data_IF_079944759711
#
_entry.id   IF_079944759711
#
_cell.length_a   1.000
_cell.length_b   1.000
_cell.length_c   1.000
_cell.angle_alpha   90.00
_cell.angle_beta   90.00
_cell.angle_gamma   90.00
#
_symmetry.space_group_name_H-M   'P 1'
#
loop_
_entity.id
_entity.type
_entity.pdbx_description
1 polymer ?
#
# COMPACT_ATOMS: atom_id res chain seq x y z
N UNK A 1 -6.34 13.74 24.16
CA UNK A 1 -5.44 14.55 23.03
C UNK A 1 -5.11 16.01 23.45
N UNK A 2 -4.23 16.36 22.88
CA UNK A 2 -4.07 17.71 23.17
C UNK A 2 -4.82 18.72 22.03
N UNK A 3 -5.51 19.68 22.61
CA UNK A 3 -5.92 20.17 21.81
C UNK A 3 -4.79 21.25 21.12
N UNK A 4 -5.20 21.83 19.15
CA UNK A 4 -3.80 22.05 18.30
C UNK A 4 -3.09 23.30 19.33
N UNK A 5 -4.09 23.93 19.52
CA UNK A 5 -3.63 25.42 20.50
C UNK A 5 -3.18 25.51 21.43
N UNK A 6 -3.27 24.54 22.60
CA UNK A 6 -2.84 24.41 23.56
C UNK A 6 -1.71 25.31 24.49
N UNK A 7 -0.59 24.66 23.28
CA UNK A 7 0.86 24.69 23.29
C UNK A 7 1.25 26.50 22.43
N UNK A 8 0.03 27.22 22.20
CA UNK A 8 0.43 28.50 21.79
C UNK A 8 1.42 29.58 22.34
N UNK A 9 2.34 29.66 21.99
CA UNK A 9 3.09 30.83 22.62
C UNK A 9 3.53 30.59 24.03
N UNK A 10 4.04 29.26 24.25
CA UNK A 10 4.94 28.27 25.19
C UNK A 10 6.43 28.23 24.23
N UNK A 11 6.86 29.21 23.76
CA UNK A 11 8.10 29.04 22.36
C UNK A 11 9.30 29.26 23.68
N UNK A 12 9.25 29.42 24.43
CA UNK A 12 10.85 29.15 25.81
C UNK A 12 10.71 28.40 26.65
N UNK A 13 9.51 27.32 26.68
CA UNK A 13 9.71 26.23 27.70
C UNK A 13 10.68 25.28 27.17
N UNK A 14 11.31 24.65 28.19
CA UNK A 14 12.32 23.65 28.27
C UNK A 14 11.95 22.70 28.27
N UNK A 15 11.02 22.24 29.63
CA UNK A 15 10.75 21.23 30.04
C UNK A 15 9.01 21.01 30.05
N UNK A 16 8.55 19.77 29.49
CA UNK A 16 7.07 19.24 29.08
C UNK A 16 6.49 18.42 29.87
N UNK A 17 6.37 18.14 30.67
CA UNK A 17 5.60 16.96 31.48
C UNK A 17 4.15 16.68 31.24
N UNK A 18 4.20 15.14 30.70
CA UNK A 18 2.69 15.03 29.94
C UNK A 18 2.42 13.75 30.21
N UNK A 19 3.28 13.05 31.32
CA UNK A 19 3.10 11.62 32.01
C UNK A 19 2.04 11.81 32.47
N UNK A 20 1.49 10.41 32.92
CA UNK A 20 0.86 9.73 34.01
C UNK A 20 -1.03 10.37 32.95
N UNK A 21 -1.22 10.64 31.97
CA UNK A 21 -1.91 11.38 31.25
C UNK A 21 -3.00 10.23 29.95
N UNK A 22 -4.09 10.51 29.56
CA UNK A 22 -4.36 9.29 28.72
C UNK A 22 -4.41 9.49 26.87
N UNK A 23 -3.28 10.23 26.88
CA UNK A 23 -3.06 10.71 25.25
C UNK A 23 -2.80 9.16 24.47
N UNK A 24 -3.53 9.48 23.38
CA UNK A 24 -3.55 7.87 22.63
C UNK A 24 -2.60 8.42 21.21
N UNK A 25 -2.63 9.47 20.88
CA UNK A 25 -2.03 10.35 19.47
C UNK A 25 -1.64 11.47 19.86
N UNK A 26 -1.32 12.24 19.29
CA UNK A 26 -0.14 13.64 19.44
C UNK A 26 0.04 13.70 17.74
N UNK A 27 -0.24 15.33 17.61
CA UNK A 27 -0.21 15.89 16.55
C UNK A 27 0.63 16.52 16.36
N UNK A 28 1.82 16.39 14.86
CA UNK A 28 3.27 17.31 15.03
C UNK A 28 2.84 19.32 15.10
N UNK A 29 1.64 19.55 14.52
CA UNK A 29 1.23 20.69 14.70
C UNK A 29 1.07 21.50 15.97
N UNK A 30 0.65 20.77 17.04
CA UNK A 30 1.04 21.03 18.89
C UNK A 30 2.00 21.53 18.91
N UNK A 31 3.04 20.88 18.64
CA UNK A 31 4.34 20.99 19.05
C UNK A 31 5.03 21.84 18.63
N UNK A 32 5.10 22.60 17.47
CA UNK A 32 5.63 23.87 16.58
C UNK A 32 6.23 24.37 17.06
N UNK A 33 5.33 25.19 17.79
CA UNK A 33 5.48 26.45 18.88
C UNK A 33 6.46 25.87 19.71
N UNK A 34 7.15 25.10 20.51
CA UNK A 34 7.88 25.01 21.37
C UNK A 34 8.88 24.68 21.22
N UNK A 35 9.70 25.85 20.26
CA UNK A 35 11.14 25.59 19.74
C UNK A 35 12.41 25.48 20.54
N UNK A 36 12.36 26.01 22.08
CA UNK A 36 13.11 25.83 23.26
C UNK A 36 12.96 24.65 23.98
N UNK A 37 12.22 23.72 23.79
CA UNK A 37 12.16 22.70 24.17
C UNK A 37 13.20 21.41 24.37
N UNK A 38 13.36 21.33 25.72
CA UNK A 38 14.66 20.18 25.74
C UNK A 38 14.32 19.05 26.16
N UNK A 39 13.07 18.77 26.89
CA UNK A 39 12.64 17.58 28.04
C UNK A 39 10.93 17.31 27.62
N UNK A 40 10.83 16.45 26.74
CA UNK A 40 9.60 15.99 26.53
C UNK A 40 8.89 14.51 27.43
N UNK A 41 8.42 14.16 28.35
CA UNK A 41 7.77 13.71 29.23
C UNK A 41 6.81 12.94 28.43
N UNK A 42 6.39 11.58 28.31
CA UNK A 42 5.63 11.00 28.03
C UNK A 42 4.79 9.52 28.69
N UNK A 43 5.59 9.67 29.86
CA UNK A 43 5.84 8.42 30.51
C UNK A 43 4.25 8.04 30.88
N UNK A 44 3.84 6.90 30.53
CA UNK A 44 2.53 6.15 31.33
C UNK A 44 1.49 6.58 30.25
N UNK A 45 1.26 7.08 29.39
CA UNK A 45 0.08 7.14 28.23
C UNK A 45 -0.16 5.86 27.56
N UNK A 46 -1.18 6.34 26.47
CA UNK A 46 -1.91 5.06 25.74
C UNK A 46 -1.53 5.32 24.80
N UNK A 47 -0.13 5.99 24.38
CA UNK A 47 0.49 5.92 22.55
C UNK A 47 0.94 4.34 22.43
N UNK A 48 0.07 4.25 20.97
CA UNK A 48 0.60 2.72 20.62
C UNK A 48 1.24 2.66 19.87
N UNK A 49 1.32 4.14 19.08
CA UNK A 49 2.85 4.72 18.13
C UNK A 49 2.82 6.07 18.11
N UNK A 50 3.64 6.79 17.68
CA UNK A 50 4.21 8.04 17.71
C UNK A 50 5.03 8.40 16.48
N UNK A 51 4.41 9.06 15.72
CA UNK A 51 4.36 9.71 14.44
C UNK A 51 6.23 10.49 14.80
N UNK A 52 6.96 10.36 14.44
CA UNK A 52 8.54 10.94 14.52
C UNK A 52 8.17 12.27 13.85
N UNK A 53 6.99 13.07 13.49
CA UNK A 53 7.04 14.20 13.30
C UNK A 53 7.10 15.54 14.48
N UNK A 54 6.71 14.52 15.24
CA UNK A 54 6.05 15.41 16.49
C UNK A 54 7.59 15.68 17.63
N UNK A 55 8.52 14.64 16.96
CA UNK A 55 9.74 14.79 17.66
C UNK A 55 10.50 15.78 17.04
N UNK A 56 10.64 15.38 15.62
CA UNK A 56 11.50 16.12 14.80
C UNK A 56 10.83 18.07 14.30
N UNK A 57 9.38 18.22 15.05
CA UNK A 57 8.75 19.50 15.41
C UNK A 57 10.29 19.89 16.72
N UNK A 58 10.81 19.37 17.23
CA UNK A 58 11.16 20.29 18.41
C UNK A 58 12.73 19.91 18.24
N UNK A 59 13.51 21.11 17.82
CA UNK A 59 14.70 20.97 17.55
C UNK A 59 15.75 21.11 18.88
N UNK A 60 15.50 21.29 19.52
CA UNK A 60 16.07 21.36 20.58
C UNK A 60 16.02 20.00 21.31
N UNK A 61 15.31 19.16 21.26
CA UNK A 61 15.13 18.00 22.05
C UNK A 61 16.19 17.41 22.45
N UNK A 62 16.78 17.14 23.66
CA UNK A 62 17.87 16.52 24.30
C UNK A 62 16.93 15.26 25.12
N UNK A 63 16.20 14.76 25.75
CA UNK A 63 15.76 13.53 25.99
C UNK A 63 14.26 13.83 25.96
N UNK A 64 13.70 12.37 25.81
CA UNK A 64 12.15 11.83 25.97
C UNK A 64 12.41 10.87 26.67
N UNK A 65 11.18 10.83 27.15
CA UNK A 65 10.38 9.22 27.90
C UNK A 65 9.33 8.95 27.44
N UNK A 66 9.66 7.60 27.22
CA UNK A 66 8.69 7.20 26.53
C UNK A 66 7.72 5.40 27.02
N UNK A 67 8.40 5.60 28.46
CA UNK A 67 7.77 4.38 28.66
C UNK A 67 6.76 3.92 29.43
N UNK A 68 5.78 3.09 30.02
CA UNK A 68 4.44 2.88 29.66
C UNK A 68 3.36 3.19 29.38
N UNK A 69 4.32 3.18 27.86
CA UNK A 69 2.56 3.27 26.78
C UNK A 69 2.66 1.71 25.93
N UNK A 70 1.24 1.76 25.96
CA UNK A 70 0.90 0.20 24.99
C UNK A 70 1.31 -0.05 23.66
N UNK A 71 2.98 0.10 23.23
CA UNK A 71 3.62 -0.10 22.20
C UNK A 71 2.99 -0.98 21.29
N UNK A 72 3.00 -0.33 20.03
CA UNK A 72 2.40 -1.76 18.68
C UNK A 72 3.29 -2.09 17.94
N UNK A 73 4.10 -3.17 18.20
CA UNK A 73 5.26 -3.31 17.66
C UNK A 73 4.75 -4.29 16.38
N UNK A 74 4.14 -3.32 15.77
CA UNK A 74 3.64 -4.19 14.32
C UNK A 74 4.33 -3.44 12.73
N UNK A 75 3.66 -3.26 12.06
CA UNK A 75 4.19 -2.21 10.96
C UNK A 75 4.23 -0.75 11.15
N UNK A 76 2.97 -0.70 11.83
CA UNK A 76 3.43 1.08 12.04
C UNK A 76 3.99 1.63 12.98
N UNK A 77 5.21 1.03 14.03
CA UNK A 77 6.11 1.42 14.97
C UNK A 77 7.17 1.63 14.28
N UNK A 78 7.31 1.09 12.54
CA UNK A 78 8.24 1.64 11.97
C UNK A 78 9.22 2.75 12.18
N UNK A 79 8.08 3.72 11.97
CA UNK A 79 8.59 5.27 11.91
C UNK A 79 9.31 5.52 12.95
N UNK A 80 8.73 5.30 14.53
CA UNK A 80 9.21 5.57 15.67
C UNK A 80 10.33 4.70 15.68
N UNK A 81 10.65 3.65 15.37
CA UNK A 81 11.59 2.70 15.43
C UNK A 81 13.14 3.10 15.17
N UNK A 82 12.84 3.38 13.48
CA UNK A 82 13.61 4.51 13.34
C UNK A 82 14.10 5.77 13.46
N UNK A 83 13.14 6.33 14.07
CA UNK A 83 13.96 8.04 14.83
C UNK A 83 14.45 7.29 16.32
N UNK A 84 14.15 6.52 17.06
CA UNK A 84 14.67 5.94 18.12
C UNK A 84 16.13 5.15 17.69
N UNK A 85 16.49 4.57 16.76
CA UNK A 85 17.50 3.93 16.30
C UNK A 85 18.28 4.90 15.88
N UNK A 86 17.74 6.23 15.56
CA UNK A 86 19.16 7.33 14.51
C UNK A 86 19.04 8.39 15.60
N UNK A 87 18.57 8.54 16.73
CA UNK A 87 18.66 9.68 18.13
C UNK A 87 18.96 8.67 19.44
N UNK A 88 19.47 7.58 19.38
CA UNK A 88 19.33 6.85 20.50
C UNK A 88 19.80 7.57 21.65
N UNK A 89 20.80 8.45 21.58
CA UNK A 89 21.22 9.62 22.57
C UNK A 89 20.19 10.06 23.54
N UNK A 90 19.06 10.50 22.28
CA UNK A 90 18.01 11.06 23.21
C UNK A 90 17.36 10.46 23.92
N UNK A 91 16.73 9.37 23.91
CA UNK A 91 15.67 8.22 24.60
C UNK A 91 16.32 8.02 25.56
N UNK A 92 15.81 7.99 26.84
CA UNK A 92 16.12 7.99 28.44
C UNK A 92 15.53 6.14 28.54
N UNK A 93 15.79 5.70 29.29
CA UNK A 93 15.62 4.24 29.66
C UNK A 93 15.29 3.22 28.66
N UNK A 94 15.90 3.08 27.46
CA UNK A 94 15.43 2.36 26.30
C UNK A 94 15.25 0.93 26.69
N UNK A 95 15.69 0.10 27.25
CA UNK A 95 15.66 -1.19 28.11
C UNK A 95 13.79 -1.28 28.25
N UNK A 96 13.39 -0.21 28.97
CA UNK A 96 12.19 -0.37 29.57
C UNK A 96 11.00 -0.02 28.29
N UNK A 97 11.48 0.14 27.47
CA UNK A 97 10.40 0.71 25.95
C UNK A 97 9.93 -0.59 25.13
N UNK A 98 9.08 -1.25 26.32
CA UNK A 98 8.52 -2.68 25.99
C UNK A 98 7.35 -2.33 25.03
N UNK A 99 7.51 -3.05 23.81
CA UNK A 99 6.19 -3.91 23.35
C UNK A 99 5.12 -4.37 23.96
N UNK A 100 3.81 -3.86 24.08
CA UNK A 100 2.69 -4.19 24.18
C UNK A 100 2.03 -5.41 23.53
N UNK A 101 1.59 -4.80 22.34
CA UNK A 101 0.39 -5.65 21.33
C UNK A 101 1.56 -5.86 19.86
N UNK A 102 1.55 -7.12 19.59
CA UNK A 102 0.86 -8.24 19.66
C UNK A 102 1.33 -8.78 21.20
N UNK A 103 0.58 -9.53 22.40
CA UNK A 103 0.78 -9.76 23.41
C UNK A 103 2.04 -10.83 23.62
N UNK A 104 2.10 -11.52 22.27
CA UNK A 104 3.46 -12.71 22.35
C UNK A 104 4.80 -11.31 21.87
N UNK A 105 4.81 -10.35 21.73
CA UNK A 105 5.89 -9.79 22.06
C UNK A 105 6.15 -8.83 23.12
N UNK A 106 5.19 -9.19 24.43
CA UNK A 106 5.04 -8.16 25.33
C UNK A 106 6.41 -7.77 26.53
N UNK A 107 7.43 -8.83 26.43
CA UNK A 107 8.42 -8.55 27.15
C UNK A 107 9.67 -8.22 26.45
N UNK A 108 9.37 -7.73 24.83
CA UNK A 108 10.79 -7.26 24.14
C UNK A 108 10.36 -6.09 23.62
N UNK A 109 11.80 -5.18 24.03
CA UNK A 109 11.53 -3.65 24.29
C UNK A 109 11.80 -4.11 22.69
N UNK A 110 10.82 -2.37 21.95
CA UNK A 110 11.28 -1.58 20.99
C UNK A 110 12.46 -2.22 19.99
N UNK A 111 13.73 -1.60 21.00
CA UNK A 111 14.77 -1.98 20.29
C UNK A 111 15.59 -2.84 19.66
N UNK A 112 14.89 -3.77 20.17
CA UNK A 112 15.49 -5.40 20.10
C UNK A 112 14.91 -5.86 19.05
N UNK A 113 14.48 -5.30 17.79
CA UNK A 113 14.26 -5.78 16.75
C UNK A 113 15.34 -4.99 15.86
N UNK A 114 15.93 -5.74 14.79
CA UNK A 114 16.93 -5.31 13.63
C UNK A 114 15.74 -5.24 12.24
N UNK A 115 16.24 -4.44 11.48
CA UNK A 115 15.54 -3.72 10.18
C UNK A 115 15.31 -5.25 9.46
N UNK A 116 15.56 -6.50 10.05
CA UNK A 116 15.19 -7.55 9.44
C UNK A 116 13.54 -7.76 9.72
N UNK A 117 13.43 -7.60 10.60
CA UNK A 117 12.00 -7.90 11.40
C UNK A 117 10.74 -6.79 10.41
N UNK A 118 11.65 -5.87 9.95
CA UNK A 118 10.74 -4.90 9.54
C UNK A 118 10.55 -4.68 7.41
N UNK A 119 11.56 -5.57 7.03
CA UNK A 119 11.65 -6.07 5.73
C UNK A 119 10.12 -5.78 5.14
N UNK A 120 9.54 -7.02 5.63
CA UNK A 120 8.21 -7.03 4.88
C UNK A 120 6.99 -6.02 4.96
N UNK A 121 7.18 -4.60 6.35
CA UNK A 121 6.51 -4.05 6.17
C UNK A 121 6.86 -2.77 5.53
N UNK A 122 7.66 -3.03 4.17
CA UNK A 122 7.81 -1.99 3.23
C UNK A 122 6.49 -2.49 1.98
N UNK A 123 5.44 -2.35 3.08
CA UNK A 123 4.16 -2.22 1.83
C UNK A 123 3.69 -1.16 1.09
N UNK A 124 4.09 -1.29 0.13
CA UNK A 124 4.62 0.23 -0.81
C UNK A 124 2.95 0.37 -0.85
N UNK A 125 2.47 2.08 -0.90
CA UNK A 125 0.91 1.87 -1.10
C UNK A 125 1.00 1.63 -2.42
N UNK A 126 0.08 0.41 -2.51
CA UNK A 126 -0.53 -0.14 -3.97
C UNK A 126 -0.13 0.28 -4.86
N UNK A 127 1.22 0.16 -5.12
CA UNK A 127 2.07 0.70 -6.11
C UNK A 127 1.30 1.27 -7.27
N UNK A 128 1.57 3.06 -7.35
CA UNK A 128 1.21 3.43 -8.69
C UNK A 128 1.08 2.37 -10.13
N UNK A 129 1.83 1.78 -10.32
CA UNK A 129 2.05 0.31 -11.32
C UNK A 129 0.79 -0.81 -10.62
N UNK A 130 0.25 -1.14 -9.48
CA UNK A 130 -0.86 -1.89 -9.78
C UNK A 130 -2.23 -1.26 -9.67
N UNK A 131 -2.26 -0.07 -9.64
CA UNK A 131 -3.59 0.87 -10.39
C UNK A 131 -3.24 0.92 -11.69
N UNK A 132 -2.38 1.21 -12.51
CA UNK A 132 -2.42 1.45 -13.70
C UNK A 132 -2.03 0.59 -14.36
N UNK A 133 -1.70 -1.13 -14.18
CA UNK A 133 -2.03 -2.36 -14.61
C UNK A 133 -3.75 -2.97 -14.65
N UNK A 134 -4.34 -2.47 -13.33
CA UNK A 134 -5.90 -2.67 -13.48
C UNK A 134 -6.53 -1.69 -14.32
N UNK A 135 -6.08 -0.61 -14.34
CA UNK A 135 -6.46 0.60 -15.62
C UNK A 135 -6.21 0.66 -16.57
N UNK A 136 -5.46 -0.20 -17.72
CA UNK A 136 -4.76 -1.09 -18.55
C UNK A 136 -5.74 -2.24 -19.05
N UNK A 137 -5.35 -2.99 -18.42
CA UNK A 137 -6.17 -4.64 -18.75
C UNK A 137 -7.83 -4.20 -19.09
N UNK A 138 -8.35 -3.81 -18.42
CA UNK A 138 -9.64 -3.38 -19.00
C UNK A 138 -9.81 -2.84 -20.40
N UNK A 139 -9.37 -1.76 -20.91
CA UNK A 139 -9.11 -1.30 -22.12
C UNK A 139 -8.39 -2.15 -23.22
N UNK A 140 -7.63 -2.69 -22.71
CA UNK A 140 -7.04 -3.75 -23.78
C UNK A 140 -7.85 -4.79 -23.66
N UNK A 141 -8.64 -5.64 -23.25
CA UNK A 141 -9.28 -6.78 -22.98
C UNK A 141 -10.99 -5.92 -23.84
N UNK A 142 -10.99 -5.12 -23.68
CA UNK A 142 -12.20 -4.82 -24.96
C UNK A 142 -12.02 -4.14 -26.00
N UNK A 143 -10.76 -3.81 -26.17
CA UNK A 143 -10.44 -3.90 -27.83
C UNK A 143 -9.78 -5.09 -28.38
N UNK A 144 -9.42 -5.82 -27.65
CA UNK A 144 -9.34 -7.16 -28.23
C UNK A 144 -10.49 -7.98 -28.75
N UNK A 145 -11.50 -7.78 -27.93
CA UNK A 145 -12.94 -8.48 -28.07
C UNK A 145 -13.55 -7.57 -29.32
N UNK A 146 -13.59 -6.44 -29.32
CA UNK A 146 -14.14 -5.59 -30.75
C UNK A 146 -13.66 -6.35 -31.73
N UNK A 147 -12.67 -6.13 -31.98
CA UNK A 147 -11.46 -6.51 -32.92
C UNK A 147 -11.55 -7.82 -33.68
N UNK A 148 -12.07 -8.42 -32.36
CA UNK A 148 -11.81 -10.18 -32.80
C UNK A 148 -13.99 -10.22 -33.49
N UNK A 149 -14.51 -9.86 -32.77
CA UNK A 149 -16.14 -9.51 -33.16
C UNK A 149 -15.50 -8.90 -34.79
N UNK A 150 -15.49 -8.26 -35.08
CA UNK A 150 -15.34 -7.33 -36.48
C UNK A 150 -14.93 -8.08 -37.28
N UNK A 151 -13.52 -8.80 -36.94
CA UNK A 151 -12.67 -9.80 -37.86
C UNK A 151 -13.47 -10.74 -37.83
N UNK A 152 -14.19 -11.72 -37.23
CA UNK A 152 -15.37 -12.62 -37.39
C UNK A 152 -16.53 -12.03 -37.99
N UNK A 153 -17.07 -11.38 -37.65
CA UNK A 153 -17.91 -10.76 -38.57
C UNK A 153 -17.84 -10.50 -40.34
N UNK A 154 -16.42 -10.15 -40.35
CA UNK A 154 -15.67 -9.80 -41.86
C UNK A 154 -15.37 -11.35 -42.90
N UNK A 155 -15.17 -12.66 -41.80
CA UNK A 155 -14.83 -13.33 -42.65
C UNK A 155 -16.74 -14.25 -43.08
N UNK A 156 -17.52 -13.95 -42.06
CA UNK A 156 -18.88 -14.44 -42.15
C UNK A 156 -19.29 -13.97 -43.55
N UNK A 157 -19.21 -12.55 -43.66
CA UNK A 157 -19.62 -11.96 -44.78
C UNK A 157 -19.12 -12.17 -46.22
N UNK A 158 -17.73 -12.71 -45.76
CA UNK A 158 -16.86 -12.95 -47.36
C UNK A 158 -17.70 -14.23 -47.55
N UNK A 159 -17.50 -15.11 -46.44
CA UNK A 159 -17.92 -16.58 -46.45
C UNK A 159 -19.30 -16.68 -47.31
N UNK A 160 -20.50 -15.77 -46.60
CA UNK A 160 -21.44 -15.55 -47.70
C UNK A 160 -21.73 -15.12 -49.23
N UNK A 161 -21.15 -14.29 -48.61
CA UNK A 161 -20.80 -13.58 -50.31
C UNK A 161 -20.32 -14.84 -51.48
N UNK A 162 -19.39 -15.10 -51.04
CA UNK A 162 -18.60 -16.01 -52.07
C UNK A 162 -19.35 -17.33 -52.03
N UNK A 163 -20.51 -17.76 -51.28
CA UNK A 163 -21.20 -18.54 -50.90
C UNK A 163 -22.72 -18.46 -51.98
N UNK A 164 -22.76 -17.00 -51.77
CA UNK A 164 -24.06 -16.19 -52.52
C UNK A 164 -24.25 -15.52 -54.34
N UNK A 165 -22.88 -16.24 -54.37
CA UNK A 165 -22.27 -16.56 -56.19
C UNK A 165 -22.70 -17.98 -56.28
N UNK A 166 -23.99 -18.34 -57.26
CA UNK A 166 -24.12 -19.48 -58.00
C UNK A 166 -23.90 -19.08 -59.19
N UNK A 167 -23.71 -18.20 -60.01
CA UNK A 167 -23.92 -18.50 -61.65
C UNK A 167 -22.96 -17.58 -62.07
N UNK A 168 -22.08 -18.86 -62.37
CA UNK A 168 -21.54 -19.70 -63.90
C UNK A 168 -20.57 -20.39 -64.09
N UNK A 169 -20.60 -20.92 -64.96
CA UNK A 169 -20.48 -22.52 -65.41
C UNK A 169 -21.26 -23.82 -65.04
N UNK A 170 -22.32 -23.80 -65.84
CA UNK A 170 -22.23 -25.09 -66.20
C UNK A 170 -21.81 -25.27 -67.60
N UNK A 171 -21.32 -26.47 -67.21
CA UNK A 171 -20.34 -27.68 -68.14
C UNK A 171 -18.79 -27.48 -68.34
N UNK A 172 -18.31 -28.38 -67.78
CA UNK A 172 -17.20 -29.44 -68.75
C UNK A 172 -18.28 -30.45 -69.19
N UNK A 173 -18.05 -30.96 -70.65
CA UNK A 173 -18.45 -31.75 -71.24
C UNK A 173 -16.96 -33.21 -70.79
N UNK A 174 -17.34 -34.20 -70.99
CA UNK A 174 -16.80 -35.37 -71.52
C UNK A 174 -16.16 -36.67 -70.16
N UNK A 175 -16.99 -37.88 -70.04
CA UNK A 175 -16.57 -38.85 -70.03
C UNK A 175 -16.17 -39.86 -68.46
N UNK A 176 -16.88 -40.11 -68.20
CA UNK A 176 -16.80 -41.60 -68.01
C UNK A 176 -17.56 -43.15 -68.58
N UNK A 177 -16.85 -44.29 -68.66
CA UNK A 177 -16.82 -44.93 -68.24
C UNK A 177 -18.51 -45.96 -68.21
N UNK A 178 -18.54 -46.43 -69.52
CA UNK A 178 -19.81 -47.83 -69.67
C UNK A 178 -20.06 -48.82 -68.09
N UNK A 179 -21.46 -48.63 -68.35
CA UNK A 179 -22.27 -49.41 -67.75
C UNK A 179 -23.10 -50.34 -68.62
N UNK A 180 -23.40 -51.76 -68.47
CA UNK A 180 -23.90 -52.58 -70.09
C UNK A 180 -25.18 -52.35 -70.15
N UNK A 181 -25.36 -52.54 -71.20
CA UNK A 181 -26.81 -53.51 -71.83
C UNK A 181 -28.12 -53.79 -71.36
N UNK A 182 -29.15 -53.67 -72.16
CA UNK A 182 -30.52 -54.41 -72.47
C UNK A 182 -30.88 -54.16 -73.65
N UNK A 183 -30.62 -55.02 -74.67
CA UNK A 183 -31.70 -55.04 -76.07
C UNK A 183 -33.09 -55.12 -75.67
N UNK A 184 -33.78 -54.05 -76.90
CA UNK A 184 -35.21 -55.37 -76.86
C UNK A 184 -36.21 -54.73 -78.47
N UNK A 185 -36.11 -55.02 -79.24
CA UNK A 185 -37.26 -54.96 -81.04
C UNK A 185 -36.90 -53.98 -81.35
#
# INVERSE_FOLDING_TARGET
>A
MIHSRALLGLGALQELDLSSNHLTTLSPETFLPLTSLATLNLVSNKLGQLDPAVLDALPQLQAVLLRGNPWACSCEILPLWRWLSYNKEKVQDKSSLLCRVPEQLNRYPIMAFGNESFRQCQEVPLSVRHYITFLIIGPFSFLASIFFCIFMGYIVVIYHHLCKEPHFWRRPRVCRGHCSRATKL
#
